data_IF_248477219105
#
_entry.id   IF_248477219105
#
_cell.length_a   1.000
_cell.length_b   1.000
_cell.length_c   1.000
_cell.angle_alpha   90.00
_cell.angle_beta   90.00
_cell.angle_gamma   90.00
#
_symmetry.space_group_name_H-M   'P 1'
#
loop_
_entity.id
_entity.type
_entity.pdbx_description
1 polymer ?
#
# COMPACT_ATOMS: atom_id res chain seq x y z
N UNK A 1 11.98 4.00 7.10
CA UNK A 1 11.56 4.20 5.79
C UNK A 1 11.48 5.63 5.86
N UNK A 2 11.60 6.60 4.84
CA UNK A 2 12.12 7.66 4.41
C UNK A 2 10.72 8.19 3.94
N UNK A 3 9.65 7.46 3.70
CA UNK A 3 8.38 8.02 3.15
C UNK A 3 7.65 8.87 4.64
N UNK A 4 6.73 9.71 4.11
CA UNK A 4 5.98 10.52 5.17
C UNK A 4 4.74 9.67 5.48
N UNK A 5 4.47 9.23 6.87
CA UNK A 5 3.56 8.66 7.39
C UNK A 5 2.18 8.26 6.76
N UNK A 6 1.70 9.28 6.71
CA UNK A 6 0.34 9.39 5.44
C UNK A 6 0.40 8.78 4.28
N UNK A 7 1.87 8.70 3.36
CA UNK A 7 1.82 7.81 2.21
C UNK A 7 2.49 6.61 2.16
N UNK A 8 2.75 6.65 3.74
CA UNK A 8 3.52 5.54 3.78
C UNK A 8 2.53 3.93 3.29
N UNK A 9 2.84 2.88 2.72
CA UNK A 9 1.70 1.58 2.85
C UNK A 9 2.26 0.99 3.83
N UNK A 10 1.25 0.41 4.45
CA UNK A 10 1.96 -0.95 5.63
C UNK A 10 2.27 -1.77 5.21
N UNK A 11 1.50 -2.53 3.97
CA UNK A 11 2.24 -3.68 3.45
C UNK A 11 2.17 -3.48 1.84
N UNK A 12 3.40 -3.75 1.28
CA UNK A 12 3.67 -3.90 0.08
C UNK A 12 3.43 -5.40 -0.39
N UNK A 13 3.51 -5.86 -1.45
CA UNK A 13 3.24 -7.03 -2.49
C UNK A 13 3.84 -6.57 -3.94
N UNK A 14 4.55 -7.42 -4.06
CA UNK A 14 5.54 -7.46 -5.52
C UNK A 14 5.17 -8.90 -6.22
N UNK A 15 4.79 -8.82 -7.15
CA UNK A 15 4.66 -10.07 -8.33
C UNK A 15 5.01 -9.23 -9.66
N UNK A 16 5.13 -10.26 -10.44
CA UNK A 16 5.71 -10.48 -11.81
C UNK A 16 4.90 -9.82 -12.94
N UNK A 17 3.38 -9.61 -12.02
CA UNK A 17 2.40 -8.70 -13.02
C UNK A 17 1.96 -7.07 -11.93
N UNK A 18 2.17 -7.19 -10.94
CA UNK A 18 1.76 -5.91 -10.21
C UNK A 18 2.61 -6.04 -9.31
N UNK A 19 2.20 -4.45 -8.74
CA UNK A 19 2.89 -4.02 -7.29
C UNK A 19 1.37 -3.95 -6.37
N UNK A 20 1.12 -4.16 -5.11
CA UNK A 20 0.08 -3.99 -4.41
C UNK A 20 0.26 -3.52 -3.25
N UNK A 21 -0.69 -2.67 -2.69
CA UNK A 21 -0.41 -1.77 -1.68
C UNK A 21 -1.51 -2.25 -0.75
N UNK A 22 -1.14 -2.67 0.58
CA UNK A 22 -2.45 -2.42 1.87
C UNK A 22 -1.92 -1.35 2.65
N UNK A 23 -3.17 -0.74 2.61
CA UNK A 23 -3.40 0.36 3.36
C UNK A 23 -4.51 -0.02 4.71
N UNK A 24 -3.84 -0.96 5.82
CA UNK A 24 -4.44 -1.27 6.81
C UNK A 24 -6.45 -0.45 7.32
N UNK A 25 -7.17 -1.12 7.32
CA UNK A 25 -8.36 -0.53 8.01
C UNK A 25 -7.74 -0.45 9.21
N UNK A 26 -7.71 0.85 10.36
CA UNK A 26 -8.36 1.02 11.63
C UNK A 26 -9.45 1.08 11.87
N UNK A 27 -10.31 0.38 13.21
CA UNK A 27 -11.41 0.32 13.92
C UNK A 27 -11.14 0.63 15.09
N UNK A 28 -12.66 1.33 15.38
CA UNK A 28 -12.66 0.87 17.11
C UNK A 28 -13.99 0.00 17.04
N UNK A 29 -13.63 -1.13 17.77
CA UNK A 29 -14.84 -2.26 17.90
C UNK A 29 -15.59 -1.88 19.71
N UNK A 30 -16.79 -1.90 20.08
CA UNK A 30 -17.20 -2.03 21.09
C UNK A 30 -17.65 -3.72 21.19
N UNK A 31 -17.06 -4.44 22.60
CA UNK A 31 -16.76 -6.31 23.09
C UNK A 31 -17.66 -5.74 23.86
N UNK A 32 -19.27 -6.44 23.67
CA UNK A 32 -19.71 -6.78 24.75
C UNK A 32 -19.82 -8.23 25.35
N UNK A 33 -19.14 -8.27 26.38
CA UNK A 33 -18.90 -9.95 27.21
C UNK A 33 -19.65 -10.00 28.08
N UNK A 34 -20.05 -11.29 27.94
CA UNK A 34 -21.04 -11.79 29.14
C UNK A 34 -20.35 -12.91 29.93
N UNK A 35 -20.40 -12.53 31.30
CA UNK A 35 -19.60 -13.64 32.18
C UNK A 35 -20.49 -13.96 33.11
N UNK A 36 -20.79 -15.19 33.63
CA UNK A 36 -21.36 -16.18 34.47
C UNK A 36 -20.61 -16.68 35.25
N UNK A 37 -20.49 -16.05 36.29
CA UNK A 37 -19.47 -16.68 37.62
C UNK A 37 -19.93 -17.71 37.90
N UNK A 38 -19.05 -19.01 38.49
CA UNK A 38 -19.44 -20.18 38.37
C UNK A 38 -19.73 -20.39 39.84
N UNK A 39 -21.34 -20.54 39.64
CA UNK A 39 -22.17 -21.02 41.39
C UNK A 39 -22.54 -19.63 41.76
N UNK A 40 -22.79 -18.53 40.63
CA UNK A 40 -23.54 -17.35 41.11
C UNK A 40 -24.97 -17.00 40.03
N UNK A 41 -25.98 -16.97 40.11
CA UNK A 41 -27.21 -16.76 38.79
C UNK A 41 -27.35 -15.00 38.76
N UNK A 42 -25.92 -14.49 39.09
CA UNK A 42 -25.85 -12.84 38.95
C UNK A 42 -25.08 -12.44 37.41
N UNK A 43 -25.60 -12.46 36.03
CA UNK A 43 -25.01 -12.15 35.20
C UNK A 43 -24.17 -10.82 35.22
N UNK A 44 -22.87 -10.84 35.01
CA UNK A 44 -22.35 -9.41 35.21
C UNK A 44 -21.53 -9.39 33.63
N UNK A 45 -22.02 -8.12 32.88
CA UNK A 45 -22.19 -7.60 31.77
C UNK A 45 -20.92 -6.74 31.66
N UNK A 46 -19.88 -6.77 31.02
CA UNK A 46 -18.99 -6.05 30.84
C UNK A 46 -18.30 -5.36 29.22
N UNK A 47 -18.21 -4.51 29.28
CA UNK A 47 -18.26 -3.16 28.48
C UNK A 47 -16.86 -3.10 27.71
N UNK A 48 -15.78 -3.51 26.78
CA UNK A 48 -14.72 -3.14 26.45
C UNK A 48 -14.42 -2.73 25.15
N UNK A 49 -13.77 -1.26 24.93
CA UNK A 49 -13.58 -1.11 24.10
C UNK A 49 -11.70 -1.56 23.42
N UNK A 50 -12.15 -2.53 22.09
CA UNK A 50 -11.03 -2.74 21.11
C UNK A 50 -10.37 -1.67 19.88
N UNK A 51 -9.53 -1.91 19.75
CA UNK A 51 -8.73 -1.23 18.79
C UNK A 51 -8.48 -2.64 17.02
N UNK A 52 -9.30 -2.45 16.15
CA UNK A 52 -8.27 -3.56 15.05
C UNK A 52 -8.02 -2.60 13.97
N UNK A 53 -6.74 -3.61 13.57
CA UNK A 53 -6.37 -3.22 12.64
C UNK A 53 -6.02 -4.46 11.84
N UNK A 54 -6.87 -4.37 10.55
CA UNK A 54 -7.13 -5.19 9.44
C UNK A 54 -6.23 -4.75 7.94
N UNK A 55 -5.36 -5.95 7.93
CA UNK A 55 -4.66 -5.48 6.74
C UNK A 55 -5.45 -6.11 5.54
N UNK A 56 -5.81 -5.22 4.50
CA UNK A 56 -6.40 -5.63 3.57
C UNK A 56 -5.27 -5.49 1.97
N UNK A 57 -5.42 -5.59 1.06
CA UNK A 57 -4.72 -5.23 -0.15
C UNK A 57 -6.23 -4.11 0.03
N UNK A 58 -5.69 -2.90 -0.50
CA UNK A 58 -6.47 -1.57 -0.91
C UNK A 58 -6.43 -1.05 -2.64
N UNK A 59 -4.88 -1.54 -2.71
CA UNK A 59 -4.63 -0.87 -4.36
C UNK A 59 -3.72 -2.21 -5.29
N UNK A 60 -4.42 -2.23 -6.36
CA UNK A 60 -2.80 -2.81 -6.88
C UNK A 60 -2.89 -2.21 -8.51
N UNK A 61 -1.38 -2.15 -9.34
CA UNK A 61 -1.40 -1.10 -10.05
C UNK A 61 -0.19 -2.41 -10.68
N UNK A 62 -1.06 -2.92 -12.02
CA UNK A 62 -0.48 -3.40 -12.90
C UNK A 62 0.60 -2.81 -14.11
N UNK A 63 1.93 -3.62 -14.27
CA UNK A 63 3.01 -3.24 -14.60
C UNK A 63 2.56 -2.76 -16.23
N UNK A 64 1.87 -3.89 -17.16
CA UNK A 64 1.24 -3.57 -18.14
C UNK A 64 0.62 -2.41 -18.40
N UNK A 65 0.04 -1.88 -16.95
CA UNK A 65 -0.57 -0.57 -17.75
C UNK A 65 -0.13 0.34 -17.39
N UNK A 66 0.96 0.44 -17.00
CA UNK A 66 2.34 2.19 -16.45
C UNK A 66 2.89 1.89 -17.61
N UNK A 67 3.37 3.41 -18.21
CA UNK A 67 3.30 3.67 -19.69
C UNK A 67 4.51 4.58 -19.05
N UNK A 68 4.63 5.31 -18.02
CA UNK A 68 5.58 6.21 -17.51
C UNK A 68 5.69 6.25 -16.61
N UNK A 69 7.26 6.82 -15.85
CA UNK A 69 7.55 7.43 -14.04
C UNK A 69 8.58 8.74 -14.75
N UNK A 70 8.01 9.71 -13.53
CA UNK A 70 8.41 10.89 -13.94
C UNK A 70 9.21 11.05 -12.22
N UNK A 71 10.14 11.61 -12.58
CA UNK A 71 11.27 12.13 -11.22
C UNK A 71 10.90 13.69 -11.40
N UNK A 72 10.95 14.06 -10.50
CA UNK A 72 11.27 15.66 -9.64
C UNK A 72 11.44 15.75 -8.86
N UNK A 73 11.87 17.13 -8.57
CA UNK A 73 12.38 17.76 -6.84
C UNK A 73 11.63 18.57 -6.35
N UNK A 74 10.84 18.17 -5.23
CA UNK A 74 10.15 19.56 -4.78
C UNK A 74 10.60 19.85 -3.13
N UNK A 75 11.07 20.58 -3.15
CA UNK A 75 11.63 21.22 -2.03
C UNK A 75 12.86 20.23 -1.47
N UNK A 76 12.73 19.17 -0.28
CA UNK A 76 13.36 18.07 0.08
C UNK A 76 12.97 16.61 -0.25
N UNK A 77 12.51 17.02 -1.12
CA UNK A 77 11.47 15.35 -1.26
C UNK A 77 11.97 15.04 -3.13
N UNK A 78 12.30 13.95 -3.32
CA UNK A 78 12.26 13.28 -4.66
C UNK A 78 10.79 12.53 -4.67
N UNK A 79 10.20 13.26 -5.44
CA UNK A 79 8.96 12.70 -5.52
C UNK A 79 8.68 11.92 -7.18
N UNK A 80 8.39 10.94 -7.26
CA UNK A 80 8.27 9.64 -8.49
C UNK A 80 7.01 9.56 -8.92
N UNK A 81 6.55 10.00 -9.39
CA UNK A 81 4.80 9.45 -10.18
C UNK A 81 5.09 8.42 -10.74
N UNK A 82 3.52 7.62 -10.82
CA UNK A 82 3.84 6.34 -11.69
C UNK A 82 2.37 7.06 -12.51
N UNK A 83 2.16 6.39 -13.92
CA UNK A 83 1.43 6.92 -14.81
C UNK A 83 0.91 5.67 -15.49
N UNK A 84 -0.83 6.03 -15.94
CA UNK A 84 -1.48 4.81 -16.39
C UNK A 84 -1.35 5.19 -18.01
N UNK A 85 -1.41 4.56 -19.03
CA UNK A 85 -1.94 4.40 -20.66
C UNK A 85 -2.51 6.21 -20.89
N UNK A 86 -3.73 6.29 -19.82
CA UNK A 86 -4.52 7.49 -19.68
C UNK A 86 -3.65 8.74 -19.60
N UNK A 87 -2.28 8.94 -19.29
CA UNK A 87 -1.28 9.70 -18.27
C UNK A 87 -1.90 10.23 -17.36
N UNK A 88 -2.63 9.55 -16.58
CA UNK A 88 -3.01 9.65 -14.86
C UNK A 88 -1.95 9.43 -14.17
N UNK A 89 -1.97 10.20 -13.03
CA UNK A 89 -1.25 9.61 -11.64
C UNK A 89 -1.70 8.79 -10.87
N UNK A 90 -1.66 7.57 -11.16
CA UNK A 90 -2.02 6.47 -10.40
C UNK A 90 -1.02 6.28 -8.95
N UNK A 91 -0.32 6.42 -8.89
CA UNK A 91 0.64 6.66 -7.39
C UNK A 91 2.15 7.89 -7.57
N UNK A 92 1.94 8.03 -6.20
CA UNK A 92 3.24 9.11 -5.99
C UNK A 92 3.90 8.11 -4.99
N UNK A 93 5.35 8.47 -4.88
CA UNK A 93 6.61 7.98 -4.10
C UNK A 93 7.30 8.94 -3.57
N UNK A 94 7.68 9.12 -2.59
CA UNK A 94 8.76 10.16 -1.60
C UNK A 94 9.84 9.35 -0.92
N UNK A 95 10.79 9.90 -1.22
CA UNK A 95 12.52 9.84 -0.30
C UNK A 95 13.25 11.37 -0.14
N UNK A 96 13.88 11.25 0.59
CA UNK A 96 14.99 12.37 0.46
C UNK A 96 16.52 11.99 -0.15
N UNK A 97 16.30 10.62 -0.67
CA UNK A 97 17.83 10.11 -1.17
C UNK A 97 17.13 10.30 -2.59
N UNK A 98 18.47 10.54 -3.35
CA UNK A 98 18.14 10.56 -5.20
C UNK A 98 18.36 9.38 -5.47
N UNK A 99 19.43 8.19 -4.75
CA UNK A 99 19.90 7.22 -5.65
C UNK A 99 18.76 5.79 -5.09
N UNK A 100 18.27 6.41 -3.78
CA UNK A 100 17.06 5.46 -3.58
C UNK A 100 15.63 6.01 -5.06
N UNK A 101 15.54 6.94 -5.36
CA UNK A 101 14.58 7.28 -6.24
C UNK A 101 14.77 7.22 -7.72
N UNK A 102 16.19 7.21 -8.54
CA UNK A 102 16.65 6.66 -9.65
C UNK A 102 16.63 4.71 -9.50
N UNK A 103 17.43 4.12 -8.30
CA UNK A 103 17.34 2.77 -8.32
C UNK A 103 15.45 2.33 -8.38
N UNK A 104 14.77 3.05 -7.94
CA UNK A 104 12.83 2.70 -7.66
C UNK A 104 12.43 2.63 -8.94
N UNK A 105 12.93 3.84 -10.20
CA UNK A 105 12.65 3.74 -11.16
C UNK A 105 13.54 3.36 -12.37
N UNK A 106 14.39 2.75 -12.23
CA UNK A 106 15.29 1.88 -12.57
C UNK A 106 14.66 -0.07 -12.25
N UNK A 107 14.32 0.12 -11.53
CA UNK A 107 13.31 -1.35 -10.60
C UNK A 107 12.43 -1.15 -11.26
N UNK A 108 11.39 -0.35 -11.80
CA UNK A 108 9.85 -0.29 -12.09
C UNK A 108 9.89 -0.28 -13.33
N UNK A 109 10.85 0.12 -14.26
CA UNK A 109 11.42 0.39 -15.81
C UNK A 109 11.83 -1.19 -15.80
N UNK A 110 12.51 -1.83 -15.20
CA UNK A 110 12.72 -3.73 -15.45
C UNK A 110 11.22 -4.50 -14.88
N UNK A 111 10.44 -4.19 -14.11
CA UNK A 111 9.54 -4.78 -14.08
C UNK A 111 8.37 -4.57 -15.14
N UNK A 112 8.54 -3.73 -15.44
CA UNK A 112 7.62 -3.30 -16.72
C UNK A 112 8.03 -4.14 -18.23
N UNK A 113 9.17 -3.76 -18.09
CA UNK A 113 10.28 -4.61 -19.61
C UNK A 113 9.81 -6.28 -19.29
N UNK A 114 9.86 -6.55 -18.01
CA UNK A 114 9.31 -8.43 -17.79
C UNK A 114 7.88 -8.47 -18.04
N UNK A 115 6.92 -7.16 -17.49
CA UNK A 115 6.01 -8.25 -17.99
C UNK A 115 4.95 -7.99 -18.55
N UNK A 116 5.71 -7.04 -20.16
CA UNK A 116 5.64 -6.93 -21.10
C UNK A 116 5.61 -8.07 -21.79
N UNK A 117 4.33 -9.00 -22.31
CA UNK A 117 4.08 -10.43 -22.64
C UNK A 117 4.94 -10.54 -23.68
N UNK A 118 6.23 -11.74 -23.92
CA UNK A 118 7.14 -11.92 -24.58
C UNK A 118 6.21 -12.59 -25.74
N UNK A 119 4.87 -12.77 -25.61
CA UNK A 119 4.73 -13.14 -27.01
C UNK A 119 3.24 -11.80 -27.35
N UNK A 120 3.33 -10.58 -27.26
CA UNK A 120 2.74 -9.50 -28.07
C UNK A 120 3.71 -9.57 -29.34
N UNK A 121 3.75 -10.92 -30.42
CA UNK A 121 3.65 -10.70 -31.21
C UNK A 121 2.70 -9.86 -32.18
N UNK A 122 2.99 -8.77 -32.65
CA UNK A 122 2.82 -7.68 -33.83
C UNK A 122 2.43 -6.43 -34.02
#
# INVERSE_FOLDING_TARGET
MEQPLKHRPENVFITDEYLAFGNGISGKGVTLSNEQPFGNTASTTSLSTSKFEAKNITSRFYFNSLIDSELFKKRDWYVIQLKNEENQVVKRFYTRNLNKAEGFIDSINFMVSRSSNPFAEK
#
